data_IF_175047716075
#
_entry.id   IF_175047716075
#
_cell.length_a   1.000
_cell.length_b   1.000
_cell.length_c   1.000
_cell.angle_alpha   90.00
_cell.angle_beta   90.00
_cell.angle_gamma   90.00
#
_symmetry.space_group_name_H-M   'P 1'
#
loop_
_entity.id
_entity.type
_entity.pdbx_description
1 polymer ?
#
# COMPACT_ATOMS: atom_id res chain seq x y z
N UNK A 1 -9.18 76.78 11.84
CA UNK A 1 -9.69 75.97 11.52
C UNK A 1 -9.33 74.77 11.60
N UNK A 2 -10.11 74.18 12.60
CA UNK A 2 -9.14 73.08 13.22
C UNK A 2 -10.16 71.57 12.85
N UNK A 3 -9.56 70.81 12.22
CA UNK A 3 -10.59 69.75 11.97
C UNK A 3 -11.00 68.81 13.00
N UNK A 4 -12.20 67.97 13.42
CA UNK A 4 -13.09 67.72 14.29
C UNK A 4 -12.50 66.19 14.62
N UNK A 5 -12.98 65.91 16.06
CA UNK A 5 -12.08 64.67 16.66
C UNK A 5 -13.58 63.46 16.31
N UNK A 6 -12.27 62.32 16.22
CA UNK A 6 -13.45 60.70 16.05
C UNK A 6 -14.62 60.76 17.29
N UNK A 7 -15.87 59.89 17.38
CA UNK A 7 -16.52 59.25 18.00
C UNK A 7 -16.39 57.43 17.75
N UNK A 8 -15.97 57.23 18.90
CA UNK A 8 -16.70 55.93 19.34
C UNK A 8 -17.66 55.99 20.65
N UNK A 9 -18.65 54.32 20.86
CA UNK A 9 -17.93 53.36 20.25
C UNK A 9 -19.64 52.29 20.40
N UNK A 10 -19.48 51.18 20.14
CA UNK A 10 -19.89 50.19 19.86
C UNK A 10 -20.14 48.29 20.21
N UNK A 11 -19.54 48.33 21.06
CA UNK A 11 -19.05 46.87 21.06
C UNK A 11 -20.38 45.77 20.85
N UNK A 12 -20.12 44.57 20.67
CA UNK A 12 -20.86 43.67 20.44
C UNK A 12 -19.65 42.37 20.54
N UNK A 13 -20.49 41.97 21.99
CA UNK A 13 -19.78 40.31 22.50
C UNK A 13 -20.29 39.64 21.73
N UNK A 14 -19.08 38.43 21.37
CA UNK A 14 -19.33 37.05 21.01
C UNK A 14 -19.33 35.68 22.07
N UNK A 15 -20.35 35.59 22.27
CA UNK A 15 -20.86 34.61 23.40
C UNK A 15 -20.23 33.12 22.88
N UNK A 16 -19.82 32.70 23.70
CA UNK A 16 -19.35 30.88 22.90
C UNK A 16 -20.07 30.16 23.72
N UNK A 17 -20.53 29.14 23.29
CA UNK A 17 -20.74 27.86 24.06
C UNK A 17 -20.01 26.42 23.57
N UNK A 18 -20.21 25.80 24.80
CA UNK A 18 -20.34 23.98 24.49
C UNK A 18 -19.00 23.15 23.98
N UNK A 19 -17.88 22.63 25.13
CA UNK A 19 -17.61 21.57 24.49
C UNK A 19 -18.35 20.41 24.50
N UNK A 20 -16.95 19.61 23.62
CA UNK A 20 -17.51 17.80 23.15
C UNK A 20 -17.33 17.18 24.06
N UNK A 21 -18.77 16.89 24.21
CA UNK A 21 -18.74 15.61 25.24
C UNK A 21 -17.85 14.53 24.73
N UNK A 22 -17.45 13.33 25.53
CA UNK A 22 -17.23 12.28 25.16
C UNK A 22 -18.43 11.08 24.81
N UNK A 23 -17.64 10.56 24.03
CA UNK A 23 -19.17 9.40 24.29
C UNK A 23 -20.32 8.62 23.51
N UNK A 24 -19.64 7.89 22.25
CA UNK A 24 -19.94 6.67 22.00
C UNK A 24 -19.20 5.43 21.38
N UNK A 25 -18.86 4.26 21.80
CA UNK A 25 -18.07 3.18 21.11
C UNK A 25 -18.22 3.59 19.44
N UNK A 26 -17.02 3.52 18.59
CA UNK A 26 -16.75 2.99 17.24
C UNK A 26 -15.89 1.56 17.80
N UNK A 27 -16.44 0.87 17.86
CA UNK A 27 -15.72 -0.87 17.32
C UNK A 27 -14.75 -0.87 16.37
N UNK A 28 -14.19 -1.60 16.01
CA UNK A 28 -12.97 -1.49 15.23
C UNK A 28 -13.49 -1.61 13.84
N UNK A 29 -13.70 -0.39 13.29
CA UNK A 29 -13.62 -0.42 11.39
C UNK A 29 -12.08 -1.49 11.00
N UNK A 30 -13.20 -2.88 10.97
CA UNK A 30 -12.11 -3.24 10.04
C UNK A 30 -12.04 -3.17 8.46
N UNK A 31 -10.78 -2.96 8.25
CA UNK A 31 -10.52 -2.12 6.94
C UNK A 31 -11.18 -3.01 5.70
N UNK A 32 -12.28 -2.62 4.86
CA UNK A 32 -12.77 -3.02 4.02
C UNK A 32 -12.23 -2.29 3.16
N UNK A 33 -11.12 -2.88 2.70
CA UNK A 33 -9.84 -2.80 1.48
C UNK A 33 -11.29 -3.01 0.16
N UNK A 34 -11.25 -2.04 -0.41
CA UNK A 34 -12.45 -2.25 -2.15
C UNK A 34 -11.16 -3.04 -2.92
N UNK A 35 -11.19 -4.26 -3.17
CA UNK A 35 -10.71 -5.39 -3.75
C UNK A 35 -11.88 -5.90 -4.67
N UNK A 36 -12.10 -5.08 -5.69
CA UNK A 36 -13.08 -5.62 -6.74
C UNK A 36 -13.36 -7.02 -6.86
N UNK A 37 -14.40 -7.94 -5.96
CA UNK A 37 -15.23 -8.66 -5.88
C UNK A 37 -15.36 -9.62 -7.48
N UNK A 38 -14.56 -10.23 -7.87
CA UNK A 38 -15.29 -10.67 -9.37
C UNK A 38 -15.65 -12.71 -8.83
N UNK A 39 -16.90 -12.58 -8.48
CA UNK A 39 -17.23 -14.62 -8.64
C UNK A 39 -15.62 -15.36 -8.01
N UNK A 40 -15.94 -14.95 -6.55
CA UNK A 40 -14.60 -16.14 -6.18
C UNK A 40 -13.47 -15.69 -6.31
N UNK A 41 -13.02 -14.53 -6.66
CA UNK A 41 -11.40 -14.11 -6.84
C UNK A 41 -11.48 -12.63 -6.11
N UNK A 42 -10.64 -12.31 -5.59
CA UNK A 42 -9.83 -10.99 -5.08
C UNK A 42 -8.82 -10.63 -5.94
N UNK A 43 -8.65 -9.00 -6.63
CA UNK A 43 -7.61 -8.85 -7.42
C UNK A 43 -6.93 -7.71 -6.89
N UNK A 44 -5.68 -7.79 -6.88
CA UNK A 44 -4.64 -6.84 -6.80
C UNK A 44 -3.94 -6.23 -7.97
N UNK A 45 -2.95 -5.39 -7.83
CA UNK A 45 -2.53 -4.76 -8.98
C UNK A 45 -0.42 -4.43 -9.07
N UNK A 46 -0.16 -4.42 -9.91
CA UNK A 46 1.27 -4.70 -9.73
C UNK A 46 1.47 -3.34 -10.88
N UNK A 47 2.96 -2.48 -10.90
CA UNK A 47 3.74 -1.98 -12.03
C UNK A 47 5.17 -2.45 -11.75
N UNK A 48 5.20 -2.89 -12.90
CA UNK A 48 6.54 -3.78 -13.04
C UNK A 48 7.60 -3.14 -13.82
N UNK A 49 8.32 -3.56 -14.61
CA UNK A 49 9.44 -3.78 -15.84
C UNK A 49 8.84 -4.88 -16.52
N UNK A 50 8.82 -4.64 -18.00
CA UNK A 50 8.47 -5.70 -18.92
C UNK A 50 8.79 -6.86 -18.55
N UNK A 51 10.09 -7.10 -18.31
CA UNK A 51 10.83 -8.49 -18.12
C UNK A 51 10.43 -9.61 -16.80
N UNK A 52 9.45 -8.87 -15.86
CA UNK A 52 9.47 -9.16 -14.59
C UNK A 52 7.59 -9.22 -14.91
N UNK A 53 7.06 -8.73 -15.49
CA UNK A 53 5.34 -8.53 -16.00
C UNK A 53 4.43 -9.78 -15.22
N UNK A 54 4.96 -10.93 -15.83
CA UNK A 54 3.99 -12.19 -15.80
C UNK A 54 5.06 -13.22 -15.26
N UNK A 55 6.26 -13.16 -14.47
CA UNK A 55 7.33 -13.50 -13.39
C UNK A 55 6.42 -14.48 -12.57
N UNK A 56 5.95 -15.74 -12.46
CA UNK A 56 5.46 -16.29 -10.91
C UNK A 56 6.55 -16.68 -10.28
N UNK A 57 7.69 -16.81 -10.59
CA UNK A 57 8.84 -17.28 -9.52
C UNK A 57 8.82 -16.25 -8.73
N UNK A 58 8.40 -14.84 -8.84
CA UNK A 58 8.98 -13.80 -8.16
C UNK A 58 11.32 -14.10 -7.61
N UNK A 59 11.62 -14.00 -9.12
CA UNK A 59 12.90 -14.11 -8.75
C UNK A 59 13.51 -13.05 -8.73
N UNK A 60 12.87 -11.34 -8.80
CA UNK A 60 13.62 -10.38 -8.87
C UNK A 60 13.75 -10.25 -6.97
N UNK A 61 12.20 -10.14 -6.77
CA UNK A 61 11.88 -10.08 -5.16
C UNK A 61 13.32 -11.26 -4.00
N UNK A 62 13.07 -12.23 -4.72
CA UNK A 62 13.97 -13.53 -3.96
C UNK A 62 15.55 -13.03 -4.26
N UNK A 63 15.82 -12.67 -5.80
CA UNK A 63 17.42 -12.46 -5.38
C UNK A 63 17.55 -10.65 -4.73
N UNK A 64 16.79 -10.15 -4.78
CA UNK A 64 17.44 -8.77 -4.41
C UNK A 64 16.45 -8.57 -2.70
N UNK A 65 15.50 -9.28 -2.19
CA UNK A 65 15.29 -9.33 -1.42
C UNK A 65 14.18 -8.19 -1.11
N UNK A 66 13.17 -7.90 -0.01
CA UNK A 66 12.27 -6.27 0.07
C UNK A 66 11.86 -5.88 1.53
N UNK A 67 10.76 -5.27 1.34
CA UNK A 67 10.47 -5.12 2.64
C UNK A 67 9.93 -5.63 3.97
N UNK A 68 9.45 -7.08 3.09
CA UNK A 68 8.50 -7.79 3.33
C UNK A 68 9.24 -9.42 3.14
N UNK A 69 10.21 -9.96 2.87
CA UNK A 69 11.09 -10.90 2.63
C UNK A 69 12.76 -10.80 2.58
N UNK A 70 13.40 -11.66 3.31
CA UNK A 70 14.75 -11.69 3.17
C UNK A 70 15.36 -12.39 1.84
N UNK A 71 15.90 -12.13 1.66
CA UNK A 71 17.38 -12.83 -0.13
C UNK A 71 17.02 -13.91 0.43
N UNK A 72 16.45 -14.41 -0.65
CA UNK A 72 16.79 -15.89 -0.89
C UNK A 72 15.06 -16.61 -0.31
N UNK A 73 14.11 -15.70 -0.40
CA UNK A 73 12.33 -15.89 -0.10
C UNK A 73 12.19 -15.24 -1.38
N UNK A 74 11.30 -15.92 -2.06
CA UNK A 74 10.24 -15.70 -2.93
C UNK A 74 9.01 -14.96 -2.33
N UNK A 75 8.69 -14.19 -2.93
CA UNK A 75 7.56 -12.67 -2.37
C UNK A 75 6.91 -11.91 -3.59
N UNK A 76 5.65 -12.41 -3.96
CA UNK A 76 4.83 -11.44 -5.43
C UNK A 76 4.94 -10.31 -4.64
N UNK A 77 5.22 -9.08 -4.70
CA UNK A 77 4.84 -7.86 -4.11
C UNK A 77 3.23 -7.20 -5.27
N UNK A 78 1.89 -6.88 -4.77
CA UNK A 78 0.91 -5.96 -5.37
C UNK A 78 0.35 -4.98 -4.21
N UNK A 79 -0.30 -3.89 -4.98
CA UNK A 79 -0.87 -3.51 -3.99
C UNK A 79 -2.61 -3.48 -4.17
N UNK A 80 -3.65 -2.82 -3.65
CA UNK A 80 -4.75 -3.21 -3.34
C UNK A 80 -5.55 -2.22 -4.31
N UNK A 81 -4.77 -1.51 -4.98
CA UNK A 81 -5.16 -0.05 -6.14
C UNK A 81 -4.15 -0.15 -6.82
N UNK A 82 -3.86 -0.05 -8.41
CA UNK A 82 -3.48 0.98 -9.45
C UNK A 82 -2.68 2.02 -8.82
N UNK A 83 -3.01 2.91 -7.97
CA UNK A 83 -2.93 4.18 -7.68
C UNK A 83 -1.72 3.72 -6.72
N UNK A 84 -1.81 3.04 -5.72
CA UNK A 84 -0.86 2.71 -4.30
C UNK A 84 0.48 1.97 -5.22
N UNK A 85 0.55 1.27 -6.39
CA UNK A 85 1.39 0.64 -7.03
C UNK A 85 1.87 1.63 -7.88
N UNK A 86 1.28 2.69 -8.06
CA UNK A 86 2.46 4.28 -9.09
C UNK A 86 3.04 4.52 -8.36
N UNK A 87 2.24 4.63 -6.97
CA UNK A 87 3.25 5.43 -6.05
C UNK A 87 3.84 4.44 -5.71
N UNK A 88 4.23 3.60 -4.94
CA UNK A 88 5.53 2.83 -4.69
C UNK A 88 6.21 2.77 -5.79
N UNK A 89 5.94 2.55 -7.22
CA UNK A 89 7.20 2.40 -7.93
C UNK A 89 7.23 3.78 -8.59
N UNK A 90 6.80 5.06 -8.13
CA UNK A 90 7.02 6.42 -8.59
C UNK A 90 8.73 6.40 -7.60
N UNK A 91 8.38 6.54 -6.22
CA UNK A 91 9.07 6.23 -5.12
C UNK A 91 10.45 5.35 -5.54
N UNK A 92 10.30 4.26 -5.70
CA UNK A 92 11.39 3.41 -5.98
C UNK A 92 12.17 3.82 -7.20
N UNK A 93 12.14 4.55 -7.90
CA UNK A 93 12.69 4.68 -9.39
C UNK A 93 13.64 5.76 -9.02
N UNK A 94 13.28 6.79 -7.71
CA UNK A 94 13.96 7.60 -7.62
C UNK A 94 15.00 8.59 -8.73
N UNK A 95 13.59 8.73 -9.61
CA UNK A 95 14.16 10.13 -10.96
C UNK A 95 14.52 9.47 -11.92
N UNK A 96 15.41 8.27 -11.81
CA UNK A 96 15.80 7.19 -13.06
C UNK A 96 14.83 7.31 -14.22
N UNK A 97 15.92 6.95 -15.42
CA UNK A 97 14.92 6.65 -16.76
C UNK A 97 14.12 5.67 -16.25
N UNK A 98 12.84 5.65 -16.96
CA UNK A 98 11.69 4.81 -16.77
C UNK A 98 11.75 2.58 -17.95
N UNK A 99 12.49 2.45 -17.33
CA UNK A 99 12.23 0.91 -18.22
C UNK A 99 10.45 1.19 -18.52
N UNK A 100 10.32 0.46 -20.03
CA UNK A 100 9.30 -0.04 -20.38
C UNK A 100 8.10 -0.91 -19.16
N UNK A 101 7.24 -0.10 -18.47
CA UNK A 101 6.33 -0.52 -17.23
C UNK A 101 5.02 -1.16 -17.95
N UNK A 102 4.93 -2.09 -17.33
CA UNK A 102 3.32 -2.70 -17.48
C UNK A 102 2.62 -2.68 -16.20
N UNK A 103 1.04 -2.18 -16.53
CA UNK A 103 0.40 -2.27 -15.51
C UNK A 103 -0.25 -3.99 -15.20
N UNK A 104 0.04 -5.11 -14.42
CA UNK A 104 -0.57 -6.35 -14.34
C UNK A 104 -1.59 -6.46 -13.16
N UNK A 105 -2.65 -6.82 -13.39
CA UNK A 105 -3.55 -7.58 -12.81
C UNK A 105 -3.48 -8.89 -11.78
N UNK A 106 -3.58 -8.89 -11.00
CA UNK A 106 -3.12 -10.25 -9.82
C UNK A 106 -4.35 -10.78 -9.39
N UNK A 107 -5.43 -11.79 -10.24
CA UNK A 107 -6.56 -12.23 -9.20
C UNK A 107 -5.74 -13.25 -8.26
N UNK A 108 -6.17 -13.47 -7.53
CA UNK A 108 -5.98 -14.68 -6.38
C UNK A 108 -7.89 -15.09 -5.99
N UNK A 109 -7.53 -16.47 -5.57
CA UNK A 109 -8.92 -16.97 -4.72
C UNK A 109 -9.50 -16.33 -4.01
N UNK A 110 -10.71 -15.76 -3.81
CA UNK A 110 -11.47 -15.18 -2.81
C UNK A 110 -12.12 -16.35 -2.07
N UNK A 111 -11.05 -17.15 -0.98
CA UNK A 111 -11.89 -18.15 0.01
C UNK A 111 -11.36 -17.47 1.41
N UNK A 112 -12.51 -18.07 2.34
CA UNK A 112 -11.69 -17.83 3.72
C UNK A 112 -10.62 -18.38 4.65
N UNK A 113 -9.79 -17.45 5.46
CA UNK A 113 -8.44 -17.92 5.71
C UNK A 113 -7.55 -18.16 4.96
N UNK A 114 -7.15 -17.13 3.28
CA UNK A 114 -6.66 -16.90 2.39
C UNK A 114 -5.84 -15.54 2.96
N UNK A 115 -6.22 -14.87 3.34
CA UNK A 115 -5.87 -13.66 3.33
C UNK A 115 -5.96 -13.45 5.54
N UNK A 116 -4.49 -12.93 5.78
CA UNK A 116 -3.62 -12.00 6.38
C UNK A 116 -4.04 -10.94 6.59
N UNK A 117 -4.29 -10.02 7.75
CA UNK A 117 -3.56 -8.48 7.89
C UNK A 117 -3.02 -8.25 9.43
N UNK A 118 -2.37 -8.40 9.86
CA UNK A 118 -1.82 -8.11 10.74
C UNK A 118 -2.06 -6.48 11.56
N UNK A 119 -2.27 -6.49 12.75
CA UNK A 119 -2.10 -5.41 13.71
C UNK A 119 -1.37 -4.24 13.00
N UNK A 120 -1.58 -2.82 13.32
CA UNK A 120 -0.36 -2.26 13.05
C UNK A 120 0.65 -2.43 14.19
N UNK A 121 0.22 -2.69 15.48
CA UNK A 121 0.83 -2.98 16.66
C UNK A 121 1.74 -4.64 16.19
N UNK A 122 1.38 -5.63 15.85
CA UNK A 122 1.87 -6.42 15.23
C UNK A 122 2.98 -6.20 14.83
N UNK A 123 3.23 -5.14 13.93
CA UNK A 123 4.60 -5.06 13.44
C UNK A 123 5.38 -4.56 13.94
N UNK A 124 6.69 -4.64 13.10
CA UNK A 124 7.92 -3.98 14.22
C UNK A 124 8.16 -3.05 14.03
N UNK A 125 8.20 -2.19 15.26
CA UNK A 125 8.14 -0.73 15.70
C UNK A 125 8.79 0.13 14.28
N UNK A 126 9.92 -0.41 13.51
CA UNK A 126 10.80 0.19 12.57
C UNK A 126 10.27 -0.51 11.19
N UNK A 127 9.47 -1.02 11.11
CA UNK A 127 9.06 -1.63 9.71
C UNK A 127 8.65 -0.53 8.40
N UNK A 128 8.61 0.40 8.49
CA UNK A 128 8.24 1.46 7.64
C UNK A 128 9.77 2.12 7.22
N UNK A 129 11.11 2.07 7.70
CA UNK A 129 12.08 2.78 7.63
C UNK A 129 12.51 2.11 6.35
N UNK A 130 13.93 3.41 5.77
CA UNK A 130 14.37 2.96 5.03
C UNK A 130 15.80 3.20 5.95
N UNK A 131 17.18 2.47 5.72
CA UNK A 131 17.14 1.29 5.29
C UNK A 131 16.35 0.49 5.66
N UNK A 132 16.01 -0.69 4.69
CA UNK A 132 14.90 -1.83 5.39
C UNK A 132 15.87 -2.11 6.35
N UNK A 133 14.37 -2.33 7.66
CA UNK A 133 14.53 -3.26 8.62
C UNK A 133 14.71 -4.70 8.43
N UNK A 134 15.92 -5.15 9.17
CA UNK A 134 16.02 -6.88 9.09
C UNK A 134 14.53 -7.45 9.78
N UNK A 135 13.96 -6.48 10.93
CA UNK A 135 13.40 -6.96 11.57
C UNK A 135 11.75 -7.33 11.08
N UNK A 136 11.44 -6.12 9.76
CA UNK A 136 10.04 -6.77 8.62
C UNK A 136 10.77 -8.09 7.96
N UNK A 137 11.72 -7.54 7.15
CA UNK A 137 11.95 -9.08 6.25
C UNK A 137 12.04 -10.41 7.39
N UNK A 138 12.41 -10.34 8.65
CA UNK A 138 12.02 -11.50 9.06
C UNK A 138 11.12 -11.35 9.40
N UNK A 139 9.84 -10.87 10.19
CA UNK A 139 8.58 -11.14 10.39
C UNK A 139 7.93 -11.34 8.76
N UNK A 140 8.15 -10.64 7.64
CA UNK A 140 7.62 -11.17 6.67
C UNK A 140 8.08 -12.65 5.92
N UNK A 141 9.52 -13.05 6.31
CA UNK A 141 9.82 -14.01 5.72
C UNK A 141 9.30 -15.29 6.71
N UNK A 142 8.96 -15.24 8.10
CA UNK A 142 8.73 -16.18 9.11
C UNK A 142 7.51 -16.39 8.48
N UNK A 143 6.38 -15.82 8.20
CA UNK A 143 5.25 -15.95 7.37
C UNK A 143 5.27 -16.35 6.02
N UNK A 144 5.81 -16.35 5.58
CA UNK A 144 6.29 -16.68 4.07
C UNK A 144 6.75 -18.16 4.30
N UNK A 145 7.59 -18.47 5.01
CA UNK A 145 8.02 -19.66 5.39
C UNK A 145 7.01 -20.48 5.77
N UNK A 146 6.61 -20.39 6.73
CA UNK A 146 5.27 -20.93 7.96
C UNK A 146 3.68 -21.18 6.14
N UNK A 147 3.66 -20.60 5.11
CA UNK A 147 2.59 -21.28 4.27
C UNK A 147 1.22 -20.93 4.83
N UNK A 148 0.67 -20.25 5.62
CA UNK A 148 -0.62 -20.45 6.22
C UNK A 148 -1.51 -19.80 5.36
N UNK A 149 -1.36 -18.86 5.07
CA UNK A 149 -2.02 -17.92 4.29
C UNK A 149 -1.85 -17.65 2.87
N UNK A 150 -2.19 -17.11 1.76
CA UNK A 150 -1.96 -17.10 0.56
C UNK A 150 -1.79 -15.40 0.48
N UNK A 151 -2.21 -14.75 1.05
CA UNK A 151 -1.76 -13.30 0.84
C UNK A 151 -1.76 -12.45 2.36
N UNK A 152 -0.87 -11.49 3.03
CA UNK A 152 -0.25 -10.77 3.75
C UNK A 152 -0.79 -9.17 3.65
N UNK A 153 -1.69 -8.66 3.94
CA UNK A 153 -2.15 -7.41 3.73
C UNK A 153 -1.19 -6.45 4.53
N UNK A 154 -0.73 -5.40 4.44
CA UNK A 154 0.21 -4.57 4.95
C UNK A 154 0.34 -3.54 4.73
N UNK A 155 0.38 -2.72 5.25
CA UNK A 155 0.43 -1.13 5.19
C UNK A 155 1.79 -0.83 4.50
N UNK A 156 1.30 0.04 3.51
CA UNK A 156 2.19 0.98 2.39
C UNK A 156 3.32 1.55 3.08
N UNK A 157 4.40 1.83 3.65
CA UNK A 157 5.65 2.39 3.90
C UNK A 157 5.66 3.85 3.19
N UNK A 158 4.70 4.16 2.01
CA UNK A 158 4.64 5.66 1.37
C UNK A 158 3.62 6.06 2.13
N UNK A 159 2.69 5.44 2.09
CA UNK A 159 0.66 6.03 2.09
C UNK A 159 0.41 4.93 3.34
N UNK A 160 0.15 5.09 4.78
CA UNK A 160 0.12 3.69 5.67
C UNK A 160 -1.14 3.87 5.87
N UNK A 161 -2.02 4.74 5.11
CA UNK A 161 -3.66 4.31 5.22
C UNK A 161 -3.99 3.93 4.11
N UNK A 162 -3.08 4.08 2.87
CA UNK A 162 -3.56 2.65 2.12
C UNK A 162 -2.57 1.09 2.10
N UNK A 163 -2.86 -0.02 1.40
CA UNK A 163 -2.50 -1.50 1.57
C UNK A 163 -1.26 -1.98 0.75
N UNK A 164 -0.46 -2.39 0.89
CA UNK A 164 -0.34 -3.52 -0.24
C UNK A 164 0.15 -4.65 0.30
N UNK A 165 -0.28 -5.78 -0.83
CA UNK A 165 -0.18 -7.50 -0.68
C UNK A 165 1.10 -7.89 -1.00
N UNK A 166 1.42 -8.41 0.33
CA UNK A 166 2.16 -9.79 -0.12
C UNK A 166 1.94 -11.11 -0.75
N UNK A 167 2.06 -11.62 -1.88
CA UNK A 167 1.42 -12.87 -2.16
C UNK A 167 2.47 -14.13 -2.72
N UNK A 168 2.47 -15.17 -1.65
CA UNK A 168 2.95 -16.19 -0.99
C UNK A 168 3.22 -17.02 -2.28
N UNK A 169 4.16 -17.58 -2.85
CA UNK A 169 4.65 -17.99 -3.98
C UNK A 169 4.68 -19.63 -3.13
N UNK A 170 4.86 -19.93 -1.68
CA UNK A 170 5.16 -20.91 -1.54
C UNK A 170 3.80 -21.81 -1.07
N UNK A 171 2.48 -21.11 -0.76
CA UNK A 171 1.09 -21.46 -0.11
C UNK A 171 0.63 -22.37 -1.89
N UNK A 172 0.48 -23.25 -1.50
CA UNK A 172 -0.56 -24.63 -2.24
C UNK A 172 -1.50 -23.95 -2.92
N UNK A 173 -2.61 -22.52 -2.88
CA UNK A 173 -3.08 -21.73 -3.80
C UNK A 173 -2.63 -20.82 -4.61
N UNK A 174 -1.04 -20.81 -4.66
CA UNK A 174 -0.64 -19.76 -5.49
C UNK A 174 -1.40 -20.67 -6.68
N UNK A 175 -1.23 -22.07 -6.78
CA UNK A 175 -0.91 -22.51 -8.16
C UNK A 175 -2.67 -21.75 -9.06
N UNK A 176 -3.24 -21.17 -8.12
CA UNK A 176 -4.69 -20.59 -8.75
C UNK A 176 -4.31 -19.13 -8.89
N UNK A 177 -3.23 -18.62 -8.41
CA UNK A 177 -3.16 -16.89 -8.68
C UNK A 177 -3.38 -16.51 -10.32
N UNK A 178 -3.35 -15.86 -11.23
CA UNK A 178 -3.19 -15.15 -12.19
C UNK A 178 -2.96 -13.92 -12.50
N UNK A 179 -1.78 -13.98 -13.73
CA UNK A 179 -0.92 -12.69 -13.76
C UNK A 179 -1.62 -12.34 -15.41
N UNK A 180 -1.50 -10.84 -15.21
CA UNK A 180 -2.41 -10.76 -16.38
C UNK A 180 -2.39 -9.05 -17.16
N UNK A 181 -1.11 -8.87 -17.95
CA UNK A 181 -0.74 -7.39 -18.05
C UNK A 181 -2.51 -7.22 -18.83
N UNK A 182 -2.92 -6.01 -18.03
CA UNK A 182 -3.63 -4.89 -18.91
C UNK A 182 -3.16 -3.88 -19.77
N UNK A 183 -2.04 -3.42 -19.77
CA UNK A 183 -1.62 -2.45 -20.47
C UNK A 183 -0.27 -2.27 -20.05
N UNK A 184 0.26 -1.17 -21.18
CA UNK A 184 1.39 -0.53 -21.09
C UNK A 184 1.26 0.62 -20.01
N UNK A 185 2.18 0.77 -18.86
CA UNK A 185 2.05 2.06 -18.08
C UNK A 185 3.08 2.58 -18.00
N UNK A 186 2.76 4.44 -18.08
CA UNK A 186 3.83 5.22 -18.16
C UNK A 186 3.56 6.42 -17.32
N UNK A 187 3.86 6.64 -16.47
CA UNK A 187 3.81 8.34 -16.11
C UNK A 187 3.85 9.46 -16.63
N UNK A 188 2.61 9.91 -16.39
CA UNK A 188 2.22 11.19 -17.00
C UNK A 188 3.26 11.97 -17.13
N UNK A 189 3.60 12.66 -18.38
CA UNK A 189 5.17 13.92 -18.75
C UNK A 189 5.17 15.20 -17.59
N UNK A 190 3.70 15.31 -17.24
CA UNK A 190 3.71 16.85 -16.08
C UNK A 190 4.01 16.29 -14.80
N UNK A 191 4.46 15.36 -14.32
CA UNK A 191 5.33 15.10 -13.28
C UNK A 191 6.42 15.25 -13.35
N UNK A 192 7.58 15.35 -14.15
CA UNK A 192 8.52 15.41 -14.02
C UNK A 192 9.22 17.01 -14.69
N UNK A 193 8.41 17.32 -15.78
CA UNK A 193 8.38 18.80 -16.23
C UNK A 193 7.53 19.70 -15.16
N UNK A 194 8.83 20.55 -14.27
CA UNK A 194 8.63 21.65 -14.05
C UNK A 194 8.61 22.88 -15.23
N UNK A 195 7.21 23.24 -15.10
CA UNK A 195 7.24 24.38 -16.19
C UNK A 195 8.07 25.01 -16.34
#
# INVERSE_FOLDING_TARGET
MAAPAKPQPGQRSAAGPAGYRTGRGIGPASPECDCHRRRGLMRFWRITTARWALDRKCEGARSEGGRWNPVGTAALYAGTTPVICALEKFVHLDGMAHPPLKLVAVDVPDRDGLVYAPDLRDLPDNWAELPVAPASQEFGGNWLNEARQLVMLVPSAVMPEAQNAVINPLHPAYAEVSLTVIRDFSFDARMFNKG
#
